data_IF_937110227810
#
_entry.id   IF_937110227810
#
_cell.length_a   1.000
_cell.length_b   1.000
_cell.length_c   1.000
_cell.angle_alpha   90.00
_cell.angle_beta   90.00
_cell.angle_gamma   90.00
#
_symmetry.space_group_name_H-M   'P 1'
#
loop_
_entity.id
_entity.type
_entity.pdbx_description
1 polymer ?
#
# COMPACT_ATOMS: atom_id res chain seq x y z
N UNK A 1 19.59 -18.84 -12.56
CA UNK A 1 18.63 -19.65 -12.76
C UNK A 1 17.92 -18.99 -14.30
N UNK A 2 17.46 -19.25 -15.44
CA UNK A 2 17.12 -18.17 -16.19
C UNK A 2 15.62 -18.01 -15.71
N UNK A 3 14.90 -16.80 -15.43
CA UNK A 3 13.90 -16.95 -14.88
C UNK A 3 12.20 -16.90 -15.97
N UNK A 4 11.58 -17.13 -15.88
CA UNK A 4 10.45 -17.50 -16.92
C UNK A 4 9.52 -15.77 -16.96
N UNK A 5 9.62 -15.67 -18.15
CA UNK A 5 8.84 -14.28 -18.30
C UNK A 5 7.59 -13.82 -17.35
N UNK A 6 7.00 -15.18 -16.84
CA UNK A 6 6.04 -14.57 -15.74
C UNK A 6 5.81 -16.04 -15.24
N UNK A 7 5.01 -15.62 -13.84
CA UNK A 7 5.23 -16.29 -12.52
C UNK A 7 3.93 -16.15 -11.90
N UNK A 8 3.49 -17.02 -11.21
CA UNK A 8 1.64 -17.14 -10.50
C UNK A 8 2.30 -16.74 -9.02
N UNK A 9 1.69 -15.57 -8.48
CA UNK A 9 1.35 -15.16 -6.94
C UNK A 9 0.01 -16.28 -6.60
N UNK A 10 0.34 -17.46 -6.07
CA UNK A 10 -0.66 -18.04 -5.80
C UNK A 10 -0.78 -17.47 -4.05
N UNK A 11 -2.16 -16.85 -3.28
CA UNK A 11 -1.56 -16.71 -1.46
C UNK A 11 -2.91 -17.28 -1.46
N UNK A 12 -3.47 -17.78 0.17
CA UNK A 12 -4.56 -18.00 0.89
C UNK A 12 -4.05 -18.08 1.92
N UNK A 13 -4.48 -17.32 2.65
CA UNK A 13 -4.87 -16.53 4.10
C UNK A 13 -2.99 -16.74 4.61
N UNK A 14 -2.49 -15.84 3.80
CA UNK A 14 -1.02 -15.58 4.04
C UNK A 14 -0.35 -16.54 4.06
N UNK A 15 -0.52 -18.01 3.27
CA UNK A 15 0.20 -18.50 2.68
C UNK A 15 0.61 -18.39 1.40
N UNK A 16 1.93 -19.23 1.08
CA UNK A 16 2.29 -18.55 -0.73
C UNK A 16 2.14 -20.09 -1.23
N UNK A 17 2.00 -20.73 -2.34
CA UNK A 17 2.68 -21.46 -2.86
C UNK A 17 4.03 -21.51 -4.00
N UNK A 18 4.88 -22.09 -3.17
CA UNK A 18 7.01 -21.87 -4.11
C UNK A 18 6.82 -23.80 -4.27
N UNK A 19 7.59 -23.59 -5.52
CA UNK A 19 8.50 -24.78 -6.10
C UNK A 19 9.42 -24.89 -5.93
N UNK A 20 10.43 -25.74 -6.43
CA UNK A 20 11.43 -26.32 -6.46
C UNK A 20 12.10 -25.39 -7.75
N UNK A 21 14.16 -25.38 -8.47
CA UNK A 21 14.03 -25.64 -9.35
C UNK A 21 13.61 -26.11 -10.54
N UNK A 22 13.11 -27.36 -10.20
CA UNK A 22 12.49 -28.32 -11.11
C UNK A 22 10.99 -28.13 -11.70
N UNK A 23 10.28 -27.06 -10.62
CA UNK A 23 8.96 -26.95 -10.83
C UNK A 23 8.18 -27.67 -9.72
N UNK A 24 8.58 -28.57 -8.92
CA UNK A 24 8.18 -29.75 -8.07
C UNK A 24 7.70 -28.85 -7.04
N UNK A 25 6.07 -29.26 -6.31
CA UNK A 25 5.90 -28.31 -4.96
C UNK A 25 4.83 -28.75 -4.63
N UNK A 26 3.96 -28.26 -3.39
CA UNK A 26 4.45 -27.33 -2.39
C UNK A 26 5.69 -27.29 -2.01
N UNK A 27 6.79 -26.22 -1.72
CA UNK A 27 8.04 -26.39 -1.17
C UNK A 27 7.62 -25.37 0.09
N UNK A 28 8.51 -25.58 0.97
CA UNK A 28 9.04 -24.51 2.43
C UNK A 28 9.92 -24.31 2.15
N UNK A 29 10.43 -23.09 2.58
CA UNK A 29 11.80 -22.70 3.12
C UNK A 29 11.93 -22.92 4.83
N UNK A 30 13.01 -23.57 5.17
CA UNK A 30 13.52 -24.25 6.14
C UNK A 30 14.31 -23.27 6.98
N UNK A 31 13.99 -21.77 7.06
CA UNK A 31 14.93 -20.96 7.49
C UNK A 31 16.36 -20.80 7.64
N UNK A 32 16.72 -20.97 6.70
CA UNK A 32 18.21 -21.69 6.64
C UNK A 32 18.51 -20.90 5.64
N UNK A 33 19.41 -19.68 5.72
CA UNK A 33 19.75 -18.73 4.83
C UNK A 33 21.21 -19.42 3.70
N UNK A 34 21.05 -20.32 2.90
CA UNK A 34 22.09 -21.00 2.66
C UNK A 34 23.02 -20.11 1.69
N UNK A 35 22.19 -18.62 1.31
CA UNK A 35 23.03 -18.20 0.30
C UNK A 35 22.53 -18.84 -1.16
N UNK A 36 21.78 -19.64 -1.62
CA UNK A 36 21.66 -20.09 -3.01
C UNK A 36 19.52 -20.09 -3.15
N UNK A 37 19.79 -19.56 -3.89
CA UNK A 37 17.99 -19.66 -4.09
C UNK A 37 17.83 -21.03 -4.79
N UNK A 38 16.33 -21.21 -3.85
CA UNK A 38 16.07 -23.30 -4.16
C UNK A 38 14.56 -22.88 -4.39
N UNK A 39 13.70 -21.61 -4.39
CA UNK A 39 12.70 -21.98 -4.11
C UNK A 39 11.99 -20.78 -4.93
N UNK A 40 11.04 -20.73 -5.88
CA UNK A 40 10.37 -19.67 -6.64
C UNK A 40 8.84 -19.68 -6.45
N UNK A 41 8.20 -18.86 -7.35
CA UNK A 41 6.62 -19.07 -7.64
C UNK A 41 6.81 -19.91 -9.04
N UNK A 42 5.54 -20.82 -8.75
CA UNK A 42 5.44 -21.07 -10.50
C UNK A 42 4.75 -21.08 -11.38
N UNK A 43 5.21 -21.33 -12.51
CA UNK A 43 4.29 -21.08 -13.96
C UNK A 43 3.15 -21.22 -13.89
N UNK A 44 2.58 -21.17 -15.03
CA UNK A 44 1.43 -21.50 -15.47
C UNK A 44 0.97 -22.96 -15.76
N UNK A 45 2.09 -23.64 -16.17
CA UNK A 45 2.20 -25.42 -16.75
C UNK A 45 2.27 -25.87 -15.34
N UNK A 46 3.29 -25.65 -14.28
CA UNK A 46 3.38 -26.17 -13.09
C UNK A 46 2.23 -25.95 -12.21
N UNK A 47 1.15 -24.72 -12.20
CA UNK A 47 0.17 -24.59 -11.68
C UNK A 47 -0.59 -25.72 -11.67
N UNK A 48 -1.45 -25.75 -13.30
CA UNK A 48 -2.18 -26.42 -13.91
C UNK A 48 -2.00 -27.71 -13.48
N UNK A 49 -0.37 -28.40 -13.60
CA UNK A 49 -0.17 -29.57 -13.58
C UNK A 49 -0.19 -30.24 -12.19
N UNK A 50 0.04 -29.12 -11.31
CA UNK A 50 -0.70 -29.55 -9.45
C UNK A 50 -1.90 -29.51 -9.32
N UNK A 51 -2.73 -29.28 -11.06
CA UNK A 51 -4.77 -29.36 -10.63
C UNK A 51 -5.29 -28.22 -9.47
N UNK A 52 -4.33 -26.90 -9.40
CA UNK A 52 -4.66 -26.01 -8.55
C UNK A 52 -5.95 -24.84 -9.79
N UNK A 53 -6.96 -24.87 -9.29
CA UNK A 53 -8.33 -23.90 -10.00
C UNK A 53 -7.85 -22.63 -9.17
N UNK A 54 -7.86 -21.38 -9.94
CA UNK A 54 -7.51 -20.05 -9.73
C UNK A 54 -8.39 -19.12 -10.65
N UNK A 55 -8.50 -17.73 -9.66
CA UNK A 55 -9.01 -16.72 -10.21
C UNK A 55 -8.15 -15.46 -10.36
N UNK A 56 -7.55 -15.20 -11.38
CA UNK A 56 -6.68 -13.67 -11.26
C UNK A 56 -7.12 -12.75 -10.84
N UNK A 57 -6.33 -11.85 -10.17
CA UNK A 57 -6.62 -10.70 -9.27
C UNK A 57 -5.95 -9.67 -9.84
N UNK A 58 -4.65 -9.41 -9.99
CA UNK A 58 -3.94 -8.49 -10.40
C UNK A 58 -2.58 -9.21 -11.26
N UNK A 59 -1.78 -8.12 -11.79
CA UNK A 59 -0.93 -8.59 -13.03
C UNK A 59 0.08 -7.19 -12.33
N UNK A 60 1.24 -7.70 -11.96
CA UNK A 60 2.09 -6.56 -12.01
C UNK A 60 3.69 -6.62 -12.70
N UNK A 61 4.51 -5.75 -12.58
CA UNK A 61 5.71 -6.35 -12.59
C UNK A 61 6.88 -5.92 -11.74
N UNK A 62 8.01 -7.48 -11.91
CA UNK A 62 8.63 -7.40 -10.75
C UNK A 62 9.95 -7.42 -11.68
N UNK A 63 11.02 -6.32 -11.59
CA UNK A 63 12.11 -6.47 -12.11
C UNK A 63 12.19 -7.00 -13.80
N UNK A 64 10.97 -6.50 -14.32
CA UNK A 64 10.88 -7.09 -15.41
C UNK A 64 10.28 -8.65 -16.03
N UNK A 65 9.43 -9.21 -15.23
CA UNK A 65 9.44 -10.41 -14.75
C UNK A 65 7.90 -9.70 -14.39
N UNK A 66 6.50 -10.74 -15.44
CA UNK A 66 5.29 -10.37 -14.95
C UNK A 66 5.30 -11.50 -13.62
N UNK A 67 4.19 -10.93 -12.84
CA UNK A 67 3.86 -11.55 -11.18
C UNK A 67 2.44 -11.20 -11.67
N UNK A 68 1.40 -12.56 -11.58
CA UNK A 68 0.28 -13.04 -11.85
C UNK A 68 -0.18 -13.16 -10.46
N UNK A 69 -1.05 -12.09 -9.63
CA UNK A 69 -1.52 -12.36 -8.73
C UNK A 69 -2.98 -13.17 -8.66
N UNK A 70 -2.70 -14.39 -8.47
CA UNK A 70 -3.81 -14.96 -8.25
C UNK A 70 -4.69 -15.82 -7.19
N UNK A 71 -5.69 -15.91 -6.98
CA UNK A 71 -6.61 -16.18 -5.46
C UNK A 71 -6.86 -17.61 -5.74
N UNK A 72 -6.26 -18.92 -5.44
CA UNK A 72 -6.45 -20.06 -5.65
C UNK A 72 -7.59 -20.42 -4.85
N UNK A 73 -8.29 -21.61 -5.82
CA UNK A 73 -10.14 -22.54 -5.00
C UNK A 73 -9.09 -23.43 -4.38
N UNK A 74 -8.72 -23.14 -3.33
CA UNK A 74 -8.43 -24.74 -2.41
C UNK A 74 -8.68 -24.31 -1.15
N UNK A 75 -9.00 -25.10 -0.15
CA UNK A 75 -9.11 -25.59 1.00
C UNK A 75 -7.09 -25.32 1.92
N UNK A 76 -7.68 -24.95 3.33
CA UNK A 76 -6.47 -24.90 4.35
C UNK A 76 -4.91 -25.68 3.81
N UNK A 77 -3.99 -24.55 2.63
CA UNK A 77 -2.53 -25.60 2.32
C UNK A 77 -1.77 -25.61 3.23
N UNK A 78 -1.96 -26.67 4.49
CA UNK A 78 -1.21 -26.59 5.15
C UNK A 78 0.46 -26.72 4.71
N UNK A 79 0.45 -27.50 3.31
CA UNK A 79 2.20 -27.88 2.81
C UNK A 79 2.91 -26.14 2.53
N UNK A 80 1.69 -25.51 1.87
CA UNK A 80 2.09 -24.38 1.85
C UNK A 80 3.46 -23.22 2.76
N UNK A 81 4.13 -22.51 2.24
CA UNK A 81 4.87 -21.41 2.94
C UNK A 81 4.34 -20.42 3.74
N UNK A 82 4.47 -19.65 4.68
CA UNK A 82 4.21 -18.13 5.35
C UNK A 82 5.01 -17.33 4.09
N UNK A 83 4.21 -16.41 4.38
CA UNK A 83 4.64 -15.32 3.16
C UNK A 83 5.59 -14.32 4.21
N UNK A 84 5.53 -14.61 5.50
CA UNK A 84 6.58 -13.72 6.82
C UNK A 84 8.00 -14.78 6.18
N UNK A 85 7.91 -16.12 6.23
CA UNK A 85 8.99 -16.73 6.60
C UNK A 85 9.29 -16.06 4.83
N UNK A 86 9.04 -16.11 4.21
CA UNK A 86 9.74 -16.49 2.50
C UNK A 86 10.18 -15.15 2.62
N UNK A 87 9.93 -13.56 2.88
CA UNK A 87 10.47 -12.66 2.53
C UNK A 87 12.04 -12.28 2.83
N UNK A 88 12.28 -12.91 3.97
CA UNK A 88 13.86 -13.01 4.47
C UNK A 88 14.83 -13.96 4.34
N UNK A 89 14.27 -15.16 3.22
CA UNK A 89 14.87 -16.07 3.21
C UNK A 89 15.71 -16.22 1.58
N UNK A 90 17.07 -16.32 1.91
CA UNK A 90 17.64 -16.58 0.61
C UNK A 90 17.88 -17.39 -0.05
N UNK A 91 16.82 -17.84 0.05
CA UNK A 91 16.59 -19.71 -0.62
C UNK A 91 15.28 -19.25 -1.31
N UNK A 92 14.29 -18.13 -0.85
CA UNK A 92 13.77 -17.92 -2.10
C UNK A 92 13.97 -16.97 -3.38
N UNK A 93 13.57 -17.16 -4.27
CA UNK A 93 13.97 -16.00 -5.23
C UNK A 93 13.36 -14.70 -5.26
N UNK A 94 14.27 -13.96 -5.70
CA UNK A 94 14.02 -12.66 -5.06
C UNK A 94 12.95 -11.46 -6.05
N UNK A 95 12.76 -12.13 -6.85
CA UNK A 95 11.47 -12.08 -7.67
C UNK A 95 9.82 -11.87 -7.08
N UNK A 96 10.22 -13.58 -6.23
CA UNK A 96 8.97 -14.30 -5.43
C UNK A 96 9.14 -13.59 -3.86
N UNK A 97 10.29 -13.20 -3.61
CA UNK A 97 10.47 -12.37 -1.90
C UNK A 97 9.69 -10.40 -2.38
N UNK A 98 10.01 -10.39 -3.19
CA UNK A 98 10.18 -8.71 -3.63
C UNK A 98 8.22 -8.78 -3.96
N UNK A 99 7.70 -9.56 -4.86
CA UNK A 99 6.00 -9.29 -5.40
C UNK A 99 5.31 -9.87 -3.88
N UNK A 100 6.02 -11.19 -3.01
CA UNK A 100 5.22 -11.32 -1.96
C UNK A 100 5.46 -9.95 -0.86
N UNK A 101 6.75 -9.05 -0.55
CA UNK A 101 6.84 -7.93 0.11
C UNK A 101 5.63 -6.58 -0.14
N UNK A 102 5.57 -6.78 -1.87
CA UNK A 102 4.39 -5.77 -2.46
C UNK A 102 3.10 -5.94 -1.91
N UNK A 103 2.89 -7.20 -1.52
CA UNK A 103 1.67 -7.61 -1.41
C UNK A 103 1.09 -7.43 0.23
N UNK A 104 2.00 -7.03 0.98
CA UNK A 104 2.04 -6.39 1.95
C UNK A 104 1.60 -4.99 2.25
N UNK A 105 0.25 -4.74 3.17
CA UNK A 105 -0.58 -3.71 3.37
C UNK A 105 0.65 -2.58 3.77
N UNK A 106 0.79 -1.43 3.19
CA UNK A 106 1.22 -0.26 3.90
C UNK A 106 0.06 0.74 4.38
N UNK A 107 0.08 1.08 5.82
CA UNK A 107 -0.90 1.90 6.49
C UNK A 107 -0.73 3.23 6.37
N UNK A 108 -1.29 4.29 6.15
CA UNK A 108 -1.32 5.25 6.25
C UNK A 108 -2.87 6.11 7.14
N UNK A 109 -2.30 6.98 7.58
CA UNK A 109 -3.13 7.95 8.17
C UNK A 109 -2.85 9.15 8.02
N UNK A 110 -4.26 9.70 7.47
CA UNK A 110 -4.60 11.14 6.79
C UNK A 110 -5.40 11.84 7.39
N UNK A 111 -5.63 13.21 6.72
CA UNK A 111 -6.94 14.19 7.87
C UNK A 111 -7.39 15.05 6.50
N UNK A 112 -8.55 15.28 6.28
CA UNK A 112 -9.51 16.64 5.48
C UNK A 112 -9.89 17.64 6.80
N UNK A 113 -9.17 18.85 6.87
CA UNK A 113 -8.73 19.66 7.59
C UNK A 113 -9.69 20.61 6.61
N UNK A 114 -10.49 20.73 7.32
CA UNK A 114 -11.89 22.10 7.01
C UNK A 114 -11.87 23.45 8.01
N UNK A 115 -11.27 24.26 6.81
CA UNK A 115 -11.76 25.87 7.45
C UNK A 115 -13.00 26.37 7.66
N UNK A 116 -13.63 27.43 8.18
CA UNK A 116 -15.01 27.84 8.34
C UNK A 116 -16.00 28.30 7.10
N UNK A 117 -14.96 28.27 5.91
CA UNK A 117 -15.83 28.71 4.63
C UNK A 117 -15.95 27.06 4.34
N UNK A 118 -15.65 25.82 4.69
CA UNK A 118 -15.98 24.39 4.68
C UNK A 118 -14.60 24.36 3.04
N UNK A 119 -13.58 25.08 2.79
CA UNK A 119 -12.13 24.55 1.97
C UNK A 119 -11.29 23.94 2.64
N UNK A 120 -10.78 22.62 2.13
CA UNK A 120 -10.27 22.00 2.86
C UNK A 120 -8.50 22.09 2.28
N UNK A 121 -7.71 21.81 3.56
CA UNK A 121 -6.44 22.22 3.22
C UNK A 121 -5.84 21.15 2.76
N UNK A 122 -4.63 21.45 1.64
CA UNK A 122 -4.08 20.19 1.07
C UNK A 122 -2.28 20.54 1.19
N UNK A 123 -1.33 19.90 1.07
CA UNK A 123 -0.17 20.22 0.55
C UNK A 123 0.22 19.91 -0.62
N UNK A 124 1.10 20.46 -1.14
CA UNK A 124 2.17 20.04 -2.31
C UNK A 124 3.05 19.36 -2.22
N UNK A 125 3.52 18.15 -2.57
CA UNK A 125 4.66 17.23 -2.18
C UNK A 125 5.55 17.73 -3.16
N UNK A 126 6.76 17.95 -1.92
CA UNK A 126 8.44 18.04 -2.28
C UNK A 126 9.36 16.93 -3.06
N UNK A 127 9.12 15.95 -2.22
CA UNK A 127 9.77 14.35 -2.67
C UNK A 127 8.79 13.11 -2.60
N UNK A 128 9.60 12.53 -3.27
CA UNK A 128 8.87 10.83 -3.31
C UNK A 128 8.15 11.09 -4.67
N UNK A 129 7.19 9.33 -4.84
CA UNK A 129 6.85 9.57 -5.91
C UNK A 129 6.05 10.49 -6.99
N UNK A 130 5.26 11.53 -5.57
CA UNK A 130 4.14 12.08 -6.38
C UNK A 130 4.59 13.61 -6.37
N UNK A 131 5.99 14.14 -6.20
CA UNK A 131 6.45 15.33 -6.57
C UNK A 131 5.68 16.57 -7.69
N UNK A 132 5.09 17.28 -7.01
CA UNK A 132 4.63 18.79 -7.28
C UNK A 132 3.38 18.21 -7.35
N UNK A 133 2.30 17.67 -6.82
CA UNK A 133 1.17 17.29 -6.82
C UNK A 133 0.47 17.54 -5.47
N UNK A 134 -0.80 17.90 -5.62
CA UNK A 134 -1.70 17.83 -4.31
C UNK A 134 -2.46 16.65 -3.91
N UNK A 135 -2.05 16.50 -1.92
CA UNK A 135 -2.46 15.99 -1.01
C UNK A 135 -3.25 16.20 0.00
N UNK A 136 -3.66 15.32 0.74
CA UNK A 136 -3.74 15.41 2.22
C UNK A 136 -2.98 15.64 3.26
N UNK A 137 -3.03 15.78 4.16
CA UNK A 137 -2.32 16.17 5.35
C UNK A 137 -1.79 14.59 5.68
N UNK A 138 -0.82 13.71 5.88
CA UNK A 138 -0.88 12.48 6.46
C UNK A 138 0.44 11.40 5.88
N UNK A 139 0.98 10.77 6.31
CA UNK A 139 1.21 9.88 5.90
C UNK A 139 1.64 8.35 6.73
N UNK A 140 2.95 7.94 6.61
CA UNK A 140 2.86 6.43 6.87
C UNK A 140 3.06 6.16 8.63
N UNK A 141 1.95 5.12 9.15
CA UNK A 141 1.62 5.15 10.36
C UNK A 141 3.31 4.50 10.58
N UNK A 142 3.49 5.11 12.39
CA UNK A 142 4.61 4.53 12.84
C UNK A 142 4.27 2.77 13.24
N UNK A 143 5.22 2.34 13.65
CA UNK A 143 5.31 0.79 14.50
C UNK A 143 4.63 1.23 15.77
N UNK A 144 3.58 0.43 15.92
CA UNK A 144 2.38 0.42 16.92
C UNK A 144 1.59 1.87 17.35
N UNK A 145 1.40 2.58 16.52
CA UNK A 145 0.94 3.96 16.29
C UNK A 145 -0.56 3.55 16.05
N UNK A 146 -1.71 4.27 16.75
CA UNK A 146 -2.98 4.19 16.62
C UNK A 146 -3.11 5.17 15.27
N UNK A 147 -4.24 4.96 14.45
CA UNK A 147 -4.32 5.65 12.75
C UNK A 147 -4.70 7.21 13.42
N UNK A 148 -5.01 7.36 14.83
CA UNK A 148 -5.72 8.80 15.23
C UNK A 148 -4.72 9.61 15.32
N UNK A 149 -3.76 9.01 15.88
CA UNK A 149 -2.52 9.74 16.72
C UNK A 149 -1.17 10.02 15.78
N UNK A 150 -1.72 8.98 14.62
CA UNK A 150 -1.01 8.90 13.26
C UNK A 150 -1.26 10.16 12.57
N UNK A 151 -2.56 10.67 12.44
CA UNK A 151 -2.47 11.89 11.05
C UNK A 151 -2.26 12.89 11.76
N UNK A 152 -2.85 13.09 13.85
CA UNK A 152 -2.53 14.10 14.13
C UNK A 152 -0.74 14.68 14.02
N UNK A 153 0.11 13.73 14.47
CA UNK A 153 1.37 13.78 14.35
C UNK A 153 2.12 14.24 13.25
N UNK A 154 1.40 13.44 11.89
CA UNK A 154 1.71 13.87 10.43
C UNK A 154 1.50 15.27 10.47
N UNK A 155 0.13 15.47 10.64
CA UNK A 155 0.09 17.06 10.55
C UNK A 155 0.82 18.17 10.83
N UNK A 156 1.15 17.51 12.31
CA UNK A 156 1.64 18.30 13.38
C UNK A 156 3.79 18.80 12.46
N UNK A 157 4.11 17.83 11.92
CA UNK A 157 5.06 17.44 11.30
C UNK A 157 4.94 18.25 9.86
N UNK A 158 4.34 18.15 8.90
CA UNK A 158 4.30 18.35 7.89
C UNK A 158 3.84 20.19 7.48
N UNK A 159 2.64 20.23 8.55
CA UNK A 159 2.13 21.87 8.50
C UNK A 159 2.45 22.66 9.70
N UNK A 160 2.71 22.08 11.00
CA UNK A 160 3.24 22.83 12.06
C UNK A 160 2.18 23.17 12.99
N UNK A 161 0.93 22.65 12.61
CA UNK A 161 -0.46 22.83 13.48
C UNK A 161 -0.70 21.97 14.48
N UNK A 162 -1.33 21.95 15.07
CA UNK A 162 -2.22 21.00 15.95
C UNK A 162 -3.55 20.87 15.68
N UNK A 163 -4.14 19.85 15.77
CA UNK A 163 -5.71 19.67 15.32
C UNK A 163 -6.16 18.65 15.99
N UNK A 164 -7.38 18.82 16.50
CA UNK A 164 -8.21 17.93 17.31
C UNK A 164 -9.61 16.91 16.26
N UNK A 165 -9.21 15.64 16.19
CA UNK A 165 -9.93 15.45 14.99
C UNK A 165 -11.56 15.25 15.70
N UNK A 166 -12.34 15.25 14.44
CA UNK A 166 -14.01 14.96 14.64
C UNK A 166 -14.20 13.46 15.44
N UNK A 167 -15.56 13.59 16.04
CA UNK A 167 -15.51 11.60 16.43
C UNK A 167 -16.15 10.93 15.70
N UNK A 168 -16.17 11.47 14.32
CA UNK A 168 -16.25 10.73 13.22
C UNK A 168 -15.29 9.24 13.20
N UNK A 169 -16.08 8.13 12.59
CA UNK A 169 -15.22 7.08 11.91
C UNK A 169 -14.44 7.85 11.22
N UNK A 170 -13.23 6.86 10.76
CA UNK A 170 -12.48 7.27 9.75
C UNK A 170 -13.04 6.96 8.35
N UNK A 171 -12.86 7.13 7.17
CA UNK A 171 -12.76 6.47 6.04
C UNK A 171 -11.55 6.20 5.55
N UNK A 172 -11.84 4.63 5.44
CA UNK A 172 -11.13 3.46 5.39
C UNK A 172 -11.55 3.08 4.23
N UNK A 173 -10.21 3.30 3.27
CA UNK A 173 -9.97 2.58 1.94
C UNK A 173 -8.69 1.82 1.34
N UNK A 174 -8.76 1.16 0.39
CA UNK A 174 -8.04 0.18 -0.19
C UNK A 174 -7.24 0.37 -1.17
N UNK A 175 -6.03 0.53 -1.98
CA UNK A 175 -6.06 0.60 -2.81
C UNK A 175 -4.39 -0.26 -3.57
N UNK A 176 -4.03 -0.87 -4.63
CA UNK A 176 -3.22 -0.86 -5.50
C UNK A 176 -2.92 -0.54 -6.17
N UNK A 177 -1.39 0.09 -6.49
CA UNK A 177 -0.93 0.52 -7.32
C UNK A 177 -0.58 -0.61 -8.71
N UNK A 178 -1.80 -0.82 -9.49
CA UNK A 178 -1.30 -1.80 -10.49
C UNK A 178 -0.13 -2.18 -10.95
N UNK A 179 0.62 -1.21 -11.61
CA UNK A 179 1.78 -1.29 -12.45
C UNK A 179 3.01 -2.07 -11.41
N UNK A 180 2.76 -1.52 -9.99
CA UNK A 180 3.89 -2.54 -9.15
C UNK A 180 3.43 -3.05 -8.30
N UNK A 181 2.13 -3.36 -8.21
CA UNK A 181 1.69 -4.64 -6.89
C UNK A 181 1.30 -3.91 -5.81
N UNK A 182 2.14 -2.70 -5.07
CA UNK A 182 2.17 -2.01 -4.30
C UNK A 182 0.76 -1.65 -3.29
N UNK A 183 0.36 -2.12 -2.09
CA UNK A 183 -1.03 -2.09 -1.75
C UNK A 183 -0.80 -1.13 -0.32
N UNK A 184 -2.13 -0.26 -0.17
CA UNK A 184 -1.90 0.59 0.70
C UNK A 184 -3.43 0.71 1.74
N UNK A 185 -3.90 0.78 2.61
CA UNK A 185 -4.54 1.03 3.14
C UNK A 185 -4.46 2.31 4.25
N UNK A 186 -5.47 3.01 3.83
CA UNK A 186 -5.80 4.46 4.34
C UNK A 186 -6.38 4.41 5.45
N UNK A 187 -6.60 5.41 6.20
CA UNK A 187 -7.37 5.82 7.43
C UNK A 187 -7.81 7.02 7.05
N UNK A 188 -8.79 7.91 6.79
CA UNK A 188 -9.03 9.46 6.36
C UNK A 188 -9.91 9.57 7.55
N UNK A 189 -9.45 10.70 8.42
CA UNK A 189 -10.08 11.56 9.35
C UNK A 189 -10.45 12.94 8.64
N UNK A 190 -11.25 13.25 9.65
CA UNK A 190 -11.86 14.68 9.73
C UNK A 190 -11.43 15.56 10.82
N UNK A 191 -10.97 17.04 10.57
CA UNK A 191 -10.86 18.19 11.78
C UNK A 191 -11.01 19.15 10.98
N UNK A 192 -11.62 20.18 12.22
CA UNK A 192 -11.72 21.46 11.95
C UNK A 192 -11.03 22.33 12.43
N UNK A 193 -10.21 23.46 11.55
CA UNK A 193 -9.36 24.05 12.01
C UNK A 193 -10.12 25.39 11.36
N UNK A 194 -9.52 26.66 11.91
CA UNK A 194 -10.07 28.17 12.36
C UNK A 194 -8.48 29.01 12.72
N UNK A 195 -7.36 28.34 12.49
CA UNK A 195 -6.45 29.82 12.73
C UNK A 195 -6.19 30.33 11.60
N UNK A 196 -4.82 31.03 11.64
CA UNK A 196 -4.55 32.38 10.66
C UNK A 196 -3.34 31.51 10.15
N UNK A 197 -3.74 31.60 8.63
CA UNK A 197 -2.89 30.32 7.93
C UNK A 197 -1.06 30.76 8.24
N UNK A 198 -1.04 31.91 8.64
CA UNK A 198 0.45 32.27 9.31
C UNK A 198 1.08 31.77 10.59
N UNK A 199 0.77 30.63 11.44
CA UNK A 199 0.16 29.52 11.92
C UNK A 199 0.91 28.08 11.15
N UNK A 200 1.09 28.68 9.97
CA UNK A 200 1.10 26.69 8.95
C UNK A 200 2.90 26.57 8.72
N UNK A 201 3.28 26.54 9.21
CA UNK A 201 4.71 26.29 9.12
C UNK A 201 4.80 24.51 8.46
N UNK A 202 5.46 24.98 7.18
CA UNK A 202 5.70 23.69 6.22
C UNK A 202 6.79 23.02 6.54
N UNK A 203 7.28 21.41 6.61
CA UNK A 203 8.20 20.77 6.80
C UNK A 203 9.24 20.99 5.67
N UNK A 204 10.09 21.61 5.50
CA UNK A 204 11.21 21.69 4.32
C UNK A 204 11.54 20.36 4.03
N UNK A 205 11.28 20.25 2.59
CA UNK A 205 11.95 18.70 1.77
C UNK A 205 10.61 18.41 1.88
N UNK A 206 9.63 18.35 2.59
CA UNK A 206 8.68 17.87 2.29
C UNK A 206 7.56 18.36 1.55
N UNK A 207 6.69 19.04 1.76
CA UNK A 207 5.91 19.94 1.56
C UNK A 207 6.52 21.46 0.66
N UNK A 208 6.26 21.99 -0.05
CA UNK A 208 6.49 22.84 -0.63
C UNK A 208 5.74 23.99 -0.60
N UNK A 209 4.34 23.99 -0.92
CA UNK A 209 3.43 24.51 -0.24
C UNK A 209 2.07 24.02 -0.02
N UNK A 210 1.09 24.74 0.70
CA UNK A 210 -0.10 24.88 0.79
C UNK A 210 -1.06 25.90 0.22
N UNK A 211 -2.19 24.95 0.36
CA UNK A 211 -3.47 26.05 -0.41
C UNK A 211 -5.11 24.95 0.31
N UNK A 212 -6.13 25.93 0.14
CA UNK A 212 -7.55 25.84 0.59
C UNK A 212 -8.05 25.91 -0.61
N UNK A 213 -8.37 24.46 -0.78
CA UNK A 213 -9.61 24.40 -1.90
C UNK A 213 -10.65 24.21 -1.62
N UNK A 214 -11.96 24.66 -2.32
CA UNK A 214 -13.07 24.03 -2.58
C UNK A 214 -13.20 22.46 -2.07
N UNK A 215 -14.32 21.68 -1.70
CA UNK A 215 -14.17 20.51 -1.89
C UNK A 215 -14.41 19.95 -3.49
N UNK A 216 -15.09 20.27 -4.37
CA UNK A 216 -15.16 19.88 -5.68
C UNK A 216 -13.31 20.06 -5.90
N UNK A 217 -12.84 21.38 -6.11
CA UNK A 217 -11.86 21.47 -6.45
C UNK A 217 -10.52 20.57 -6.05
N UNK A 218 -10.64 20.51 -4.34
CA UNK A 218 -10.12 19.05 -3.99
C UNK A 218 -10.00 18.13 -4.71
N UNK A 219 -11.17 17.94 -5.00
CA UNK A 219 -11.27 16.44 -5.77
C UNK A 219 -10.39 16.37 -7.16
N UNK A 220 -10.45 17.16 -7.70
CA UNK A 220 -9.71 17.43 -9.28
C UNK A 220 -8.38 17.63 -8.97
N UNK A 221 -7.85 18.52 -7.69
CA UNK A 221 -6.37 18.33 -7.49
C UNK A 221 -5.79 16.97 -6.71
N UNK A 222 -6.67 16.62 -6.16
CA UNK A 222 -5.77 15.07 -5.15
C UNK A 222 -5.15 14.13 -5.96
N UNK A 223 -3.62 14.01 -5.67
CA UNK A 223 -2.91 12.61 -7.01
C UNK A 223 -3.60 11.71 -6.51
N UNK A 224 -3.64 10.84 -4.85
CA UNK A 224 -3.93 9.79 -4.48
C UNK A 224 -5.50 9.59 -4.82
N UNK A 225 -5.27 8.51 -4.93
CA UNK A 225 -6.95 7.75 -5.24
C UNK A 225 -7.94 7.38 -3.87
N UNK A 226 -7.35 7.26 -2.62
CA UNK A 226 -7.97 7.55 -1.30
C UNK A 226 -8.48 9.06 -1.01
N UNK A 227 -7.67 9.80 -1.47
CA UNK A 227 -8.30 11.29 -0.83
C UNK A 227 -8.96 11.43 -1.70
N UNK A 228 -9.08 11.03 -3.18
CA UNK A 228 -10.52 11.42 -4.10
C UNK A 228 -11.33 10.82 -3.66
N UNK A 229 -11.60 9.75 -3.02
CA UNK A 229 -12.88 8.90 -2.33
C UNK A 229 -13.22 9.44 -0.79
N UNK A 230 -12.43 10.19 -0.61
CA UNK A 230 -12.58 10.67 1.14
C UNK A 230 -13.14 12.61 0.20
N UNK A 231 -12.43 12.77 -0.21
CA UNK A 231 -12.87 14.64 -0.68
C UNK A 231 -14.89 14.10 -1.27
N UNK A 232 -14.56 13.26 -2.12
CA UNK A 232 -16.12 12.64 -2.65
C UNK A 232 -17.36 13.26 -1.64
N UNK A 233 -17.00 12.26 -0.55
CA UNK A 233 -18.09 12.39 1.01
C UNK A 233 -18.23 13.82 1.49
N UNK A 234 -17.60 15.08 1.23
CA UNK A 234 -17.63 16.52 1.34
C UNK A 234 -18.88 17.01 -0.07
N UNK A 235 -18.68 16.45 -1.60
CA UNK A 235 -19.34 16.75 -2.52
C UNK A 235 -20.77 16.29 -2.21
N UNK A 236 -21.03 14.99 -1.76
CA UNK A 236 -22.01 14.16 -1.44
C UNK A 236 -22.44 13.81 -0.23
N UNK A 237 -23.25 14.78 0.12
CA UNK A 237 -23.58 14.30 2.02
C UNK A 237 -24.29 13.37 1.88
#
# INVERSE_FOLDING_TARGET
>A
MDHPSSVFYLEHDGKVLLVDSDGNGPQKPVMNNTGKTKFRFPTKEETEEMGINYEVKNRFNVFGVEVIKAMPDVDWPESWAWKDYCISDDAVHPISREAIYRSIHRLVSKVMILNSEGNVLMGKIERGYFVGNWTLPGGYMDHDENPKEGCVRETLEEMGISISLNEKCPIIRQRIFNDEGISFVSFTYQADWNGDNSQITLKDGEISEFAWFSPQDAVLQAVSGFDVEALKRLTNP
#
